data_IF_265914285699
#
_entry.id   IF_265914285699
#
_cell.length_a   1.000
_cell.length_b   1.000
_cell.length_c   1.000
_cell.angle_alpha   90.00
_cell.angle_beta   90.00
_cell.angle_gamma   90.00
#
_symmetry.space_group_name_H-M   'P 1'
#
loop_
_entity.id
_entity.type
_entity.pdbx_description
1 polymer ?
#
# COMPACT_ATOMS: atom_id res chain seq x y z
N UNK A 1 16.95 -13.14 -13.40
CA UNK A 1 16.09 -12.43 -12.30
C UNK A 1 16.09 -10.93 -12.13
N UNK A 2 15.08 -10.54 -12.47
CA UNK A 2 15.32 -9.26 -12.24
C UNK A 2 15.50 -8.65 -10.94
N UNK A 3 16.35 -7.67 -10.91
CA UNK A 3 17.34 -7.00 -9.63
C UNK A 3 15.62 -6.02 -8.92
N UNK A 4 15.34 -6.81 -7.84
CA UNK A 4 14.22 -5.99 -7.49
C UNK A 4 14.97 -4.63 -6.42
N UNK A 5 14.99 -3.52 -6.81
CA UNK A 5 15.24 -2.37 -6.28
C UNK A 5 14.35 -1.55 -5.23
N UNK A 6 15.22 -1.75 -3.83
CA UNK A 6 14.31 -1.16 -2.95
C UNK A 6 15.20 0.32 -2.56
N UNK A 7 13.94 1.31 -2.53
CA UNK A 7 14.83 2.73 -2.03
C UNK A 7 14.67 2.39 -0.41
N UNK A 8 16.04 2.30 0.72
CA UNK A 8 15.46 3.25 1.60
C UNK A 8 16.42 4.47 2.07
N UNK A 9 14.75 5.13 2.68
CA UNK A 9 15.12 6.35 3.62
C UNK A 9 15.05 6.33 4.82
N UNK A 10 16.60 6.74 5.90
CA UNK A 10 15.90 7.03 7.17
C UNK A 10 17.28 7.61 7.56
N UNK A 11 17.08 8.63 8.24
CA UNK A 11 18.48 9.46 8.71
C UNK A 11 19.31 8.55 9.99
N UNK A 12 19.05 8.07 10.73
CA UNK A 12 19.75 6.55 11.47
C UNK A 12 20.93 6.25 10.50
N UNK A 13 21.90 6.01 10.13
CA UNK A 13 23.06 5.85 9.58
C UNK A 13 23.25 4.25 9.64
N UNK A 14 22.81 3.64 10.73
CA UNK A 14 23.13 2.23 11.78
C UNK A 14 21.68 1.40 11.51
N UNK A 15 20.39 2.02 11.35
CA UNK A 15 19.26 1.56 10.94
C UNK A 15 19.62 1.73 9.47
N UNK A 16 19.95 2.15 8.28
CA UNK A 16 20.03 1.88 7.41
C UNK A 16 21.41 0.58 7.20
N UNK A 17 22.31 0.77 7.75
CA UNK A 17 23.75 0.17 7.22
C UNK A 17 23.07 -1.71 7.70
N UNK A 18 22.25 -1.78 9.24
CA UNK A 18 21.62 -2.80 9.57
C UNK A 18 20.63 -3.13 8.41
N UNK A 19 19.34 -2.56 8.08
CA UNK A 19 18.16 -2.88 6.73
C UNK A 19 19.08 -3.45 5.15
N UNK A 20 19.91 -2.73 4.84
CA UNK A 20 20.72 -2.44 4.24
C UNK A 20 21.51 -4.21 3.75
N UNK A 21 21.95 -4.49 5.23
CA UNK A 21 22.87 -6.05 4.84
C UNK A 21 22.00 -7.10 5.09
N UNK A 22 20.80 -7.15 5.25
CA UNK A 22 19.61 -7.97 5.32
C UNK A 22 18.82 -7.72 4.23
N UNK A 23 18.64 -7.26 3.42
CA UNK A 23 18.26 -6.77 2.13
C UNK A 23 18.99 -6.68 1.17
N UNK A 24 20.13 -7.18 0.81
CA UNK A 24 21.19 -7.75 0.03
C UNK A 24 21.48 -8.57 0.31
N UNK A 25 21.39 -9.62 1.40
CA UNK A 25 21.56 -10.86 1.58
C UNK A 25 20.67 -11.68 0.89
N UNK A 26 19.00 -11.00 1.15
CA UNK A 26 17.87 -11.19 0.73
C UNK A 26 17.89 -11.38 -0.85
N UNK A 27 18.43 -10.69 -1.34
CA UNK A 27 18.76 -10.56 -3.14
C UNK A 27 18.40 -9.32 -3.70
N UNK A 28 18.39 -8.30 -2.83
CA UNK A 28 17.52 -7.11 -3.03
C UNK A 28 18.49 -6.14 -4.12
N UNK A 29 18.37 -5.00 -4.37
CA UNK A 29 19.71 -3.92 -4.97
C UNK A 29 18.43 -3.29 -3.99
N UNK A 30 19.52 -2.52 -3.07
CA UNK A 30 19.34 -1.19 -1.98
C UNK A 30 20.03 -0.26 -2.76
N UNK A 31 18.87 1.26 -3.15
CA UNK A 31 19.57 2.33 -2.79
C UNK A 31 19.37 3.06 -1.78
N UNK A 32 19.84 4.24 -0.94
CA UNK A 32 19.84 4.74 0.35
C UNK A 32 20.04 6.19 0.25
N UNK A 33 19.11 6.20 0.70
CA UNK A 33 19.12 8.11 1.39
C UNK A 33 18.53 8.12 2.92
N UNK A 34 19.18 9.77 3.37
CA UNK A 34 19.61 9.78 4.72
C UNK A 34 18.45 11.33 4.79
N UNK A 35 17.68 11.88 3.60
CA UNK A 35 16.63 12.40 3.81
C UNK A 35 15.84 12.82 2.61
N UNK A 36 14.78 13.08 3.03
CA UNK A 36 13.54 13.09 2.13
C UNK A 36 13.87 13.70 0.81
N UNK A 37 14.77 15.10 0.39
CA UNK A 37 14.91 15.66 -0.97
C UNK A 37 15.79 14.97 -2.06
N UNK A 38 17.00 13.97 -0.48
CA UNK A 38 17.71 12.90 -1.31
C UNK A 38 16.83 11.70 -1.91
N UNK A 39 16.08 11.11 -0.98
CA UNK A 39 15.06 10.09 -2.02
C UNK A 39 14.38 10.65 -2.89
N UNK A 40 13.91 12.22 -3.02
CA UNK A 40 12.99 12.32 -4.43
C UNK A 40 13.90 12.25 -5.49
N UNK A 41 15.59 12.85 -5.57
CA UNK A 41 16.31 12.66 -6.41
C UNK A 41 16.51 11.60 -6.52
N UNK A 42 16.79 10.58 -5.82
CA UNK A 42 17.12 8.94 -6.65
C UNK A 42 15.66 8.62 -7.21
N UNK A 43 14.59 8.91 -6.23
CA UNK A 43 13.55 7.95 -7.02
C UNK A 43 13.17 8.50 -8.66
N UNK A 44 13.20 10.14 -8.89
CA UNK A 44 13.37 10.64 -10.31
C UNK A 44 14.51 10.39 -11.02
N UNK A 45 15.68 9.78 -10.73
CA UNK A 45 16.36 9.53 -11.45
C UNK A 45 16.28 7.80 -11.57
N UNK A 46 16.16 7.13 -10.75
CA UNK A 46 15.89 5.43 -10.81
C UNK A 46 14.97 5.14 -9.87
N UNK A 47 13.48 5.15 -10.58
CA UNK A 47 12.51 4.06 -9.68
C UNK A 47 12.90 3.54 -8.95
N UNK A 48 12.44 3.08 -7.62
CA UNK A 48 12.49 1.82 -7.19
C UNK A 48 11.45 0.96 -7.28
N UNK A 49 11.12 -0.24 -7.08
CA UNK A 49 10.11 -1.15 -7.35
C UNK A 49 9.10 -1.34 -5.75
N UNK A 50 10.01 -0.89 -4.25
CA UNK A 50 9.24 -0.66 -3.19
C UNK A 50 10.37 0.63 -2.47
N UNK A 51 9.83 1.37 -1.62
CA UNK A 51 10.49 2.06 -0.80
C UNK A 51 9.93 1.94 0.57
N UNK A 52 11.02 1.72 1.42
CA UNK A 52 11.28 2.31 2.76
C UNK A 52 11.32 3.59 3.49
N UNK A 53 10.53 3.79 4.22
CA UNK A 53 10.50 5.46 4.41
C UNK A 53 10.56 5.88 5.72
N UNK A 54 11.12 6.14 6.50
CA UNK A 54 10.87 6.69 7.92
C UNK A 54 9.61 7.61 7.82
N UNK A 55 9.46 8.15 8.37
CA UNK A 55 8.73 9.21 8.97
C UNK A 55 9.84 10.48 9.69
N UNK A 56 10.35 10.22 10.71
CA UNK A 56 11.28 11.67 11.18
C UNK A 56 12.39 11.53 10.36
N UNK A 57 12.35 12.20 9.04
CA UNK A 57 13.52 12.78 8.55
C UNK A 57 13.71 14.66 8.68
N UNK A 58 15.25 14.69 8.36
CA UNK A 58 15.43 15.69 8.77
C UNK A 58 14.94 16.97 7.39
N UNK A 59 14.49 17.93 7.61
CA UNK A 59 14.17 19.03 6.60
C UNK A 59 13.04 18.31 6.33
N UNK A 60 12.87 17.66 5.02
CA UNK A 60 11.37 16.97 3.72
C UNK A 60 11.24 15.97 5.34
N UNK A 61 10.03 16.13 6.07
CA UNK A 61 9.65 14.65 6.31
C UNK A 61 8.95 13.72 5.35
N UNK A 62 9.05 12.18 6.00
CA UNK A 62 8.25 11.09 5.48
C UNK A 62 6.61 11.35 4.86
N UNK A 63 6.02 11.97 5.49
CA UNK A 63 4.62 12.44 4.92
C UNK A 63 5.05 13.15 3.73
N UNK A 64 5.67 14.26 3.74
CA UNK A 64 5.77 14.91 2.06
C UNK A 64 6.60 14.35 1.07
N UNK A 65 7.89 13.52 1.82
CA UNK A 65 8.50 12.28 0.24
C UNK A 65 7.20 11.30 -0.04
N UNK A 66 5.78 11.03 0.92
CA UNK A 66 5.26 9.81 0.27
C UNK A 66 4.07 10.57 -0.59
N UNK A 67 3.81 12.04 -0.34
CA UNK A 67 3.07 12.89 -0.86
C UNK A 67 3.20 13.22 -2.16
N UNK A 68 5.11 13.50 -2.06
CA UNK A 68 5.40 13.98 -3.83
C UNK A 68 5.61 12.62 -4.57
N UNK A 69 5.92 11.44 -4.03
CA UNK A 69 5.95 10.37 -4.83
C UNK A 69 4.65 9.79 -5.43
N UNK A 70 3.53 10.03 -5.07
CA UNK A 70 1.70 9.55 -4.40
C UNK A 70 1.73 10.43 -5.95
N UNK A 71 2.19 11.82 -6.33
CA UNK A 71 1.64 12.63 -7.44
C UNK A 71 2.60 11.78 -8.76
N UNK A 72 3.02 11.14 -8.72
CA UNK A 72 3.73 10.96 -10.15
C UNK A 72 3.56 8.58 -10.07
N UNK A 73 3.31 8.10 -8.94
CA UNK A 73 3.81 6.80 -8.93
C UNK A 73 2.71 6.21 -7.83
N UNK A 74 2.29 4.67 -8.20
CA UNK A 74 2.08 4.11 -7.29
C UNK A 74 2.69 2.84 -6.88
N UNK A 75 4.18 3.03 -6.82
CA UNK A 75 5.37 2.23 -5.96
C UNK A 75 4.33 1.85 -4.64
N UNK A 76 4.67 0.69 -3.93
CA UNK A 76 4.78 0.33 -2.97
C UNK A 76 5.67 1.38 -1.66
N UNK A 77 5.28 1.56 -0.74
CA UNK A 77 5.85 2.42 -0.16
C UNK A 77 4.96 1.99 1.56
N UNK A 78 6.29 1.21 1.71
CA UNK A 78 6.11 1.04 3.30
C UNK A 78 6.66 1.98 4.41
N UNK A 79 6.11 2.57 5.68
CA UNK A 79 6.32 3.66 6.57
C UNK A 79 7.27 2.82 7.52
N UNK A 80 8.53 3.58 7.98
CA UNK A 80 9.08 3.38 9.06
C UNK A 80 8.53 4.51 10.35
N UNK A 81 7.92 3.98 11.64
CA UNK A 81 7.76 4.61 12.37
C UNK A 81 8.01 4.70 13.88
N UNK A 82 8.24 5.25 14.78
CA UNK A 82 8.63 5.48 16.16
C UNK A 82 7.11 5.33 16.65
N UNK A 83 7.34 4.51 17.76
CA UNK A 83 6.58 3.71 18.75
C UNK A 83 5.04 3.88 19.04
N UNK A 84 5.07 5.20 19.23
CA UNK A 84 3.53 5.63 20.31
C UNK A 84 2.77 6.91 19.69
N UNK A 85 2.79 6.93 18.85
CA UNK A 85 1.76 7.58 17.95
C UNK A 85 0.60 6.98 17.01
N UNK A 86 -0.65 6.46 17.50
CA UNK A 86 -2.05 6.14 16.64
C UNK A 86 -1.93 7.18 15.71
N UNK A 87 -2.09 8.40 16.10
CA UNK A 87 -2.13 9.15 15.14
C UNK A 87 -1.70 9.44 13.94
N UNK A 88 -0.34 9.09 13.99
CA UNK A 88 0.81 8.52 12.75
C UNK A 88 0.61 7.83 12.11
N UNK A 89 -0.10 6.55 12.05
CA UNK A 89 0.24 5.72 11.77
C UNK A 89 -1.47 5.64 10.84
N UNK A 90 -2.44 6.32 11.11
CA UNK A 90 -3.50 6.60 10.59
C UNK A 90 -3.37 7.99 9.59
N UNK A 91 -2.51 8.57 9.90
CA UNK A 91 -2.36 10.02 9.23
C UNK A 91 -1.02 9.46 8.01
N UNK A 92 -0.17 8.36 8.12
CA UNK A 92 0.41 7.81 6.69
C UNK A 92 -0.30 6.82 6.01
N UNK A 93 -1.20 6.61 6.61
CA UNK A 93 -2.10 6.08 5.77
C UNK A 93 -3.14 6.69 4.70
N UNK A 94 -3.73 7.58 5.54
CA UNK A 94 -4.11 8.81 4.89
C UNK A 94 -3.47 9.24 3.94
N UNK A 95 -1.96 9.79 3.58
CA UNK A 95 -1.24 10.03 2.79
C UNK A 95 -0.82 8.91 1.82
N UNK A 96 -1.22 7.92 1.96
CA UNK A 96 -0.72 7.06 0.53
C UNK A 96 0.39 6.17 0.87
N UNK A 97 0.59 5.99 2.42
CA UNK A 97 1.11 4.12 2.88
C UNK A 97 0.73 3.36 2.46
N UNK A 98 1.34 1.64 1.97
CA UNK A 98 0.36 0.95 2.02
C UNK A 98 0.31 0.05 2.99
N UNK A 99 1.54 0.33 3.63
CA UNK A 99 2.33 -0.28 4.73
C UNK A 99 2.88 0.36 5.91
N UNK A 100 2.76 -0.05 7.51
CA UNK A 100 3.96 0.49 8.24
C UNK A 100 4.30 -0.17 9.41
N UNK A 101 5.65 0.18 9.90
CA UNK A 101 6.57 -0.44 10.43
C UNK A 101 6.81 0.31 11.58
N UNK A 102 6.75 -0.49 12.66
CA UNK A 102 7.21 0.04 14.43
C UNK A 102 8.48 0.19 14.56
N UNK A 103 9.57 0.88 14.84
CA UNK A 103 10.92 0.97 15.38
C UNK A 103 10.65 0.38 17.08
N UNK A 104 11.49 -0.11 17.44
CA UNK A 104 11.73 -0.89 16.99
C UNK A 104 11.48 -2.45 16.21
N UNK A 105 11.97 -2.85 15.21
CA UNK A 105 11.26 -3.97 14.30
C UNK A 105 12.09 -4.99 13.90
N UNK A 106 11.57 -6.23 14.18
CA UNK A 106 12.77 -7.53 13.94
C UNK A 106 12.68 -7.41 12.03
N UNK A 107 13.75 -7.72 12.03
CA UNK A 107 14.65 -7.60 10.71
C UNK A 107 13.72 -8.80 9.46
N UNK A 108 13.13 -10.17 10.35
CA UNK A 108 12.70 -10.96 9.30
C UNK A 108 11.22 -10.68 9.09
N UNK A 109 10.47 -9.59 9.92
CA UNK A 109 9.23 -8.75 9.96
C UNK A 109 9.26 -8.59 9.01
N UNK A 110 10.63 -7.26 8.81
CA UNK A 110 10.69 -6.49 7.52
C UNK A 110 10.75 -6.74 6.54
N UNK A 111 11.57 -8.12 6.70
CA UNK A 111 11.71 -8.84 5.50
C UNK A 111 10.65 -9.63 4.47
N UNK A 112 9.81 -10.39 5.11
CA UNK A 112 8.31 -10.70 5.34
C UNK A 112 7.40 -10.14 4.18
N UNK A 113 7.24 -8.62 5.43
CA UNK A 113 6.55 -7.46 4.58
C UNK A 113 6.85 -7.27 3.31
N UNK A 114 8.22 -7.10 3.17
CA UNK A 114 9.13 -6.48 1.48
C UNK A 114 8.34 -7.53 0.73
N UNK A 115 8.58 -9.09 0.88
CA UNK A 115 8.18 -10.12 -0.20
C UNK A 115 7.20 -10.06 -0.49
N UNK A 116 6.19 -9.59 0.69
CA UNK A 116 4.70 -10.28 1.06
C UNK A 116 4.21 -8.94 -0.44
N UNK A 117 4.72 -7.60 -0.43
CA UNK A 117 4.27 -6.53 -0.45
C UNK A 117 4.46 -6.69 -2.34
N UNK A 118 5.80 -7.44 -2.32
CA UNK A 118 6.38 -7.40 -3.92
C UNK A 118 6.03 -8.54 -4.81
N UNK A 119 5.62 -9.66 -4.14
CA UNK A 119 4.74 -11.04 -4.81
C UNK A 119 3.78 -10.66 -5.48
N UNK A 120 2.99 -9.73 -4.93
CA UNK A 120 1.93 -9.10 -5.24
C UNK A 120 1.79 -8.27 -6.99
N UNK A 121 2.94 -7.47 -6.95
CA UNK A 121 3.43 -6.82 -8.21
C UNK A 121 4.37 -8.11 -9.25
N UNK A 122 4.60 -9.10 -8.94
CA UNK A 122 5.58 -9.90 -10.02
C UNK A 122 4.55 -11.49 -10.35
N UNK A 123 3.39 -11.77 -10.03
CA UNK A 123 2.40 -12.78 -10.44
C UNK A 123 1.77 -12.21 -11.83
N UNK A 124 1.98 -13.04 -12.87
CA UNK A 124 1.32 -13.08 -13.88
C UNK A 124 0.47 -14.49 -13.55
N UNK A 125 -0.71 -14.14 -13.19
CA UNK A 125 -1.71 -14.96 -12.86
C UNK A 125 -2.72 -15.22 -14.52
N UNK A 126 -3.73 -16.03 -15.00
CA UNK A 126 -3.90 -16.14 -16.00
C UNK A 126 -5.30 -15.20 -16.27
N UNK A 127 -5.28 -14.62 -17.24
CA UNK A 127 -6.20 -13.44 -17.96
C UNK A 127 -7.43 -12.97 -17.73
N UNK A 128 -7.99 -14.30 -17.16
CA UNK A 128 -9.57 -14.48 -17.87
C UNK A 128 -10.30 -14.25 -16.27
N UNK A 129 -9.19 -14.60 -15.41
CA UNK A 129 -10.32 -14.35 -13.92
C UNK A 129 -9.70 -13.10 -13.35
N UNK A 130 -9.41 -12.03 -13.40
CA UNK A 130 -8.85 -11.03 -13.33
C UNK A 130 -9.51 -9.46 -13.10
N UNK A 131 -10.18 -9.80 -14.24
CA UNK A 131 -10.89 -8.43 -14.47
C UNK A 131 -12.50 -8.10 -14.01
N UNK A 132 -12.92 -8.06 -13.06
CA UNK A 132 -13.92 -7.41 -12.35
C UNK A 132 -15.14 -5.97 -12.96
N UNK A 133 -15.95 -6.25 -13.93
CA UNK A 133 -16.77 -5.52 -14.33
C UNK A 133 -18.02 -5.02 -13.44
N UNK A 134 -18.23 -3.80 -13.15
CA UNK A 134 -19.78 -3.11 -12.78
C UNK A 134 -20.00 -2.02 -13.28
N UNK A 135 -21.16 -1.46 -13.64
CA UNK A 135 -21.40 -0.68 -14.13
C UNK A 135 -20.77 0.79 -14.25
N UNK A 136 -20.19 1.37 -14.84
CA UNK A 136 -18.84 2.47 -14.95
C UNK A 136 -18.02 1.58 -14.24
N UNK A 137 -17.43 0.56 -14.04
CA UNK A 137 -16.32 0.08 -12.71
C UNK A 137 -15.94 -1.30 -13.46
N UNK A 138 -14.15 -1.05 -14.01
CA UNK A 138 -13.95 -2.11 -14.12
C UNK A 138 -12.28 -2.04 -13.46
N UNK A 139 -12.06 -3.40 -12.25
CA UNK A 139 -11.06 -3.95 -11.82
C UNK A 139 -10.13 -4.20 -12.46
N UNK A 140 -8.83 -4.46 -12.52
CA UNK A 140 -8.27 -5.38 -13.00
C UNK A 140 -6.97 -5.60 -12.36
N UNK A 141 -6.77 -6.65 -11.51
CA UNK A 141 -5.96 -7.31 -10.26
C UNK A 141 -4.68 -7.39 -11.01
N UNK A 142 -4.57 -8.18 -12.37
CA UNK A 142 -3.71 -8.37 -12.84
C UNK A 142 -2.40 -7.64 -13.72
N UNK A 143 -3.70 -6.48 -14.45
CA UNK A 143 -2.70 -5.58 -14.52
C UNK A 143 -2.96 -3.97 -13.84
N UNK A 144 -3.09 -4.41 -12.67
CA UNK A 144 -2.95 -3.31 -11.42
C UNK A 144 -4.09 -2.10 -11.80
N UNK A 145 -4.97 -2.04 -12.87
CA UNK A 145 -5.56 -0.82 -13.30
C UNK A 145 -7.09 -0.70 -12.66
N UNK A 146 -7.56 0.60 -12.42
CA UNK A 146 -9.31 0.76 -12.20
C UNK A 146 -9.39 1.70 -13.20
N UNK A 147 -10.46 1.52 -13.64
CA UNK A 147 -11.68 1.94 -14.74
C UNK A 147 -12.28 2.67 -14.44
N UNK A 148 -12.97 4.03 -13.61
CA UNK A 148 -14.06 4.66 -13.47
C UNK A 148 -14.49 5.56 -14.77
N UNK A 149 -15.98 5.31 -14.20
CA UNK A 149 -16.89 6.07 -15.56
C UNK A 149 -15.69 6.39 -17.22
N UNK A 150 -15.01 5.77 -17.69
CA UNK A 150 -14.40 5.68 -18.50
C UNK A 150 -13.13 6.20 -18.22
N UNK A 151 -12.61 6.71 -17.08
CA UNK A 151 -10.92 7.11 -16.95
C UNK A 151 -10.82 6.05 -15.72
N UNK A 152 -9.38 6.07 -16.41
CA UNK A 152 -8.15 5.34 -15.29
C UNK A 152 -7.75 6.15 -13.95
N UNK A 153 -7.90 5.38 -13.03
CA UNK A 153 -7.39 5.83 -11.87
C UNK A 153 -6.58 5.43 -11.62
N UNK A 154 -5.87 6.41 -10.86
CA UNK A 154 -4.41 5.79 -10.06
C UNK A 154 -4.66 4.75 -8.73
N UNK A 155 -4.10 4.49 -8.15
CA UNK A 155 -5.10 3.37 -7.33
C UNK A 155 -3.45 2.83 -6.79
N UNK A 156 -3.10 3.39 -5.60
CA UNK A 156 -2.16 2.30 -4.68
C UNK A 156 -2.50 1.31 -4.77
N UNK A 157 -1.32 0.25 -4.69
CA UNK A 157 -1.81 -1.51 -4.67
C UNK A 157 -2.66 -1.75 -3.75
N UNK A 158 -2.44 -1.32 -2.37
CA UNK A 158 -3.74 -1.83 -1.18
C UNK A 158 -5.10 -1.65 -1.48
N UNK A 159 -5.00 0.00 -1.78
CA UNK A 159 -6.35 0.21 -2.18
C UNK A 159 -7.14 -0.64 -3.30
N UNK A 160 -6.21 -0.98 -4.61
CA UNK A 160 -6.72 -1.79 -5.23
C UNK A 160 -6.89 -3.35 -5.01
N UNK A 161 -6.21 -3.66 -4.58
CA UNK A 161 -5.98 -5.09 -3.13
C UNK A 161 -7.40 -5.41 -2.81
N UNK A 162 -7.99 -4.35 -1.65
CA UNK A 162 -8.75 -4.31 -1.14
C UNK A 162 -10.10 -4.13 -2.14
N UNK A 163 -10.08 -3.13 -2.89
CA UNK A 163 -11.14 -3.07 -3.81
C UNK A 163 -11.93 -4.64 -4.48
N UNK A 164 -10.64 -4.64 -4.94
CA UNK A 164 -10.97 -6.32 -5.44
C UNK A 164 -11.41 -7.33 -5.09
N UNK A 165 -10.48 -7.44 -3.66
CA UNK A 165 -11.58 -8.21 -3.10
C UNK A 165 -12.87 -8.50 -2.38
N UNK A 166 -13.36 -7.54 -2.22
CA UNK A 166 -14.49 -6.87 -1.98
C UNK A 166 -15.34 -6.53 -2.70
N UNK A 167 -15.34 -6.43 -4.23
CA UNK A 167 -15.92 -6.26 -5.20
C UNK A 167 -15.83 -8.20 -5.91
N UNK A 168 -15.20 -8.49 -5.82
CA UNK A 168 -15.20 -10.26 -5.81
C UNK A 168 -16.11 -11.06 -4.91
N UNK A 169 -16.52 -10.30 -4.08
CA UNK A 169 -17.68 -10.98 -3.02
C UNK A 169 -18.52 -10.33 -3.36
N UNK A 170 -19.54 -9.74 -4.01
CA UNK A 170 -20.56 -9.20 -3.54
C UNK A 170 -21.32 -9.27 -3.09
N UNK A 171 -22.04 -8.34 -2.10
CA UNK A 171 -23.06 -8.63 -0.66
C UNK A 171 -22.51 -9.31 0.38
N UNK A 172 -21.28 -10.14 0.34
CA UNK A 172 -21.09 -10.68 0.89
C UNK A 172 -19.88 -9.14 2.53
N UNK A 173 -20.44 -10.10 3.63
CA UNK A 173 -19.41 -8.80 4.69
C UNK A 173 -18.39 -9.49 5.31
N UNK A 174 -17.45 -8.59 5.30
CA UNK A 174 -16.00 -9.26 6.25
C UNK A 174 -16.19 -8.06 7.40
N UNK A 175 -14.99 -8.49 8.41
CA UNK A 175 -14.48 -7.89 9.30
C UNK A 175 -13.73 -7.09 9.00
N UNK A 176 -13.17 -6.23 9.79
CA UNK A 176 -12.05 -5.65 9.30
C UNK A 176 -10.70 -6.28 9.55
N UNK A 177 -10.57 -7.30 10.78
CA UNK A 177 -9.92 -8.28 10.90
C UNK A 177 -9.67 -9.72 9.50
N UNK A 178 -11.01 -10.03 8.75
CA UNK A 178 -10.46 -10.62 7.90
C UNK A 178 -10.29 -9.59 6.42
N UNK A 179 -10.49 -8.66 6.40
CA UNK A 179 -10.09 -7.94 5.08
C UNK A 179 -8.63 -7.62 5.45
N UNK A 180 -8.24 -7.29 6.44
CA UNK A 180 -6.52 -6.99 7.07
C UNK A 180 -5.97 -8.41 6.66
N UNK A 181 -6.33 -9.49 7.43
CA UNK A 181 -5.68 -10.82 6.91
C UNK A 181 -5.83 -11.43 5.20
N UNK A 182 -7.30 -11.25 4.66
CA UNK A 182 -7.11 -11.30 3.18
C UNK A 182 -6.49 -10.33 2.37
N UNK A 183 -5.76 -8.85 2.74
CA UNK A 183 -5.41 -8.01 1.81
C UNK A 183 -4.01 -7.91 2.05
N UNK A 184 -3.89 -7.78 3.71
CA UNK A 184 -1.85 -7.69 4.45
C UNK A 184 -1.54 -8.83 4.65
N UNK A 185 -2.10 -9.61 5.09
CA UNK A 185 -2.05 -11.36 5.08
C UNK A 185 -1.79 -11.99 6.54
N UNK A 186 -1.82 -12.80 6.57
CA UNK A 186 -1.81 -13.58 8.35
C UNK A 186 -0.69 -12.65 8.90
N UNK A 187 0.59 -12.52 8.40
CA UNK A 187 1.64 -11.87 9.53
C UNK A 187 1.73 -10.79 9.57
N UNK A 188 0.34 -10.03 9.09
CA UNK A 188 1.03 -8.35 9.39
C UNK A 188 -0.04 -8.75 10.93
N UNK A 189 0.86 -7.65 11.64
CA UNK A 189 0.83 -7.43 12.90
C UNK A 189 0.12 -5.84 13.27
N UNK A 190 -0.21 -5.05 11.91
CA UNK A 190 -0.71 -3.86 11.70
C UNK A 190 -2.15 -3.70 12.96
N UNK A 191 -2.69 -2.52 12.86
CA UNK A 191 -4.59 -1.83 13.64
C UNK A 191 -5.03 -2.48 12.34
N UNK A 192 -5.74 -3.01 12.77
CA UNK A 192 -7.39 -2.91 12.20
C UNK A 192 -8.14 -1.71 11.41
N UNK A 193 -7.21 -0.70 12.09
CA UNK A 193 -7.89 0.79 11.51
C UNK A 193 -6.88 1.32 10.36
N UNK A 194 -6.21 0.63 9.71
CA UNK A 194 -5.64 0.50 8.32
C UNK A 194 -6.63 0.20 7.11
N UNK A 195 -7.73 -0.72 7.12
CA UNK A 195 -8.80 -0.95 6.78
C UNK A 195 -9.81 -0.11 6.46
N UNK A 196 -9.70 0.92 7.63
CA UNK A 196 -10.93 2.14 7.63
C UNK A 196 -10.45 3.42 6.88
N UNK A 197 -8.94 3.35 7.01
CA UNK A 197 -8.60 4.53 6.22
C UNK A 197 -8.63 4.30 4.26
N UNK A 198 -8.00 3.08 4.35
CA UNK A 198 -8.12 2.60 2.47
C UNK A 198 -9.74 2.55 2.31
N UNK A 199 -10.88 2.10 3.17
CA UNK A 199 -11.79 1.84 2.83
C UNK A 199 -12.06 3.28 2.56
N UNK A 200 -11.92 4.87 3.15
CA UNK A 200 -12.31 5.97 3.24
C UNK A 200 -11.53 6.15 2.01
N UNK A 201 -10.80 6.21 1.54
CA UNK A 201 -9.94 6.52 0.28
C UNK A 201 -10.68 6.06 -0.97
N UNK A 202 -10.66 5.02 -0.75
CA UNK A 202 -11.68 4.13 -2.12
C UNK A 202 -13.13 4.41 -2.28
N UNK A 203 -14.00 5.35 -1.01
CA UNK A 203 -15.32 5.63 -1.59
C UNK A 203 -14.84 7.28 -2.41
N UNK A 204 -13.66 7.80 -1.93
CA UNK A 204 -13.15 9.33 -2.06
C UNK A 204 -12.80 9.08 -3.91
N UNK A 205 -12.26 8.27 -4.43
CA UNK A 205 -11.90 7.67 -5.78
C UNK A 205 -13.21 7.16 -6.29
N UNK A 206 -14.13 7.04 -5.82
CA UNK A 206 -15.46 5.87 -6.34
C UNK A 206 -16.68 6.91 -5.95
N UNK A 207 -16.44 8.08 -5.91
CA UNK A 207 -17.43 9.11 -5.74
C UNK A 207 -18.73 8.60 -7.04
N UNK A 208 -19.88 8.51 -6.47
CA UNK A 208 -21.02 8.52 -7.55
C UNK A 208 -21.03 6.86 -7.70
N UNK A 209 -20.66 5.84 -7.22
CA UNK A 209 -20.86 4.44 -7.56
C UNK A 209 -22.08 3.93 -7.17
N UNK A 210 -22.87 4.78 -5.95
CA UNK A 210 -23.95 4.54 -5.57
C UNK A 210 -25.16 4.87 -6.59
N UNK A 211 -24.82 5.85 -7.69
CA UNK A 211 -26.02 6.11 -8.51
C UNK A 211 -25.71 5.30 -9.71
N UNK A 212 -24.54 3.91 -9.64
CA UNK A 212 -24.70 3.16 -11.14
C UNK A 212 -24.55 1.68 -10.01
N UNK A 213 -25.81 1.48 -9.11
CA UNK A 213 -25.74 0.18 -8.09
C UNK A 213 -24.81 -0.38 -7.61
N UNK A 214 -24.33 0.28 -7.26
CA UNK A 214 -23.40 -0.23 -6.07
C UNK A 214 -22.11 0.32 -5.18
N UNK A 215 -21.99 0.38 -4.00
CA UNK A 215 -21.24 1.37 -3.33
C UNK A 215 -20.51 -0.01 -1.74
N UNK A 216 -19.05 0.84 -1.75
CA UNK A 216 -18.16 0.03 -0.65
C UNK A 216 -19.73 0.54 0.85
N UNK A 217 -20.08 -0.29 1.29
CA UNK A 217 -20.56 -0.04 2.75
C UNK A 217 -20.52 -0.32 3.65
N UNK A 218 -20.31 0.22 4.59
CA UNK A 218 -20.17 -0.15 6.08
C UNK A 218 -21.18 -1.10 6.82
N UNK A 219 -20.97 -1.96 7.35
CA UNK A 219 -22.23 -2.38 8.43
C UNK A 219 -21.76 -2.49 9.61
N UNK A 220 -22.44 -1.78 10.64
CA UNK A 220 -21.82 -1.14 11.54
C UNK A 220 -22.02 -2.24 13.08
N UNK A 221 -20.70 -2.11 13.65
CA UNK A 221 -20.06 -3.29 14.58
C UNK A 221 -19.51 -4.34 13.70
N UNK A 222 -19.47 -4.42 12.65
CA UNK A 222 -19.00 -6.03 12.01
C UNK A 222 -17.81 -5.20 11.04
N UNK A 223 -18.15 -4.38 9.90
CA UNK A 223 -16.89 -4.05 9.02
C UNK A 223 -17.66 -3.61 7.96
N UNK A 224 -17.16 -4.45 6.58
CA UNK A 224 -17.42 -3.63 5.12
C UNK A 224 -18.19 -4.82 4.45
N UNK A 225 -18.41 -4.46 3.01
CA UNK A 225 -19.20 -4.81 2.10
C UNK A 225 -19.23 -4.03 0.45
N UNK A 226 -19.33 -5.22 -0.24
CA UNK A 226 -19.13 -4.45 -1.56
C UNK A 226 -20.63 -5.13 -1.84
N UNK A 227 -21.71 -3.67 -2.12
CA UNK A 227 -23.00 -3.50 -2.11
C UNK A 227 -23.51 -3.58 -3.30
N UNK A 228 -23.93 -4.59 -3.66
CA UNK A 228 -24.20 -4.31 -5.19
C UNK A 228 -26.17 -4.49 -5.28
N UNK A 229 -26.94 -3.61 -5.81
CA UNK A 229 -28.36 -3.38 -5.97
C UNK A 229 -29.03 -4.39 -6.80
#
# INVERSE_FOLDING_TARGET
MLNTKILLVDDDPNIRQLVNLYLVKEGFEVCMADRGDTALKIFKQSPPNLMLLDLMLPGMDGWQVCREVRKTSNIPIIMLTAKDETFDKVLGLELGADDYIVKPFDMKELVARIKAVLRRFQQPETADQKELSFPGLTVNIGQYTVNFMGKELEMPPKELELLHFLASHPNQVFTREQLLEQVWGYDYFGDSRTVDVHVKRLREKLEGGEQMGWQIKTVWGVGYKFEVK
#
